data_IF_947277502659
#
_entry.id   IF_947277502659
#
_cell.length_a   1.000
_cell.length_b   1.000
_cell.length_c   1.000
_cell.angle_alpha   90.00
_cell.angle_beta   90.00
_cell.angle_gamma   90.00
#
_symmetry.space_group_name_H-M   'P 1'
#
loop_
_entity.id
_entity.type
_entity.pdbx_description
1 polymer ?
#
# COMPACT_ATOMS: atom_id res chain seq x y z
N UNK A 1 -16.21 47.45 -48.30
CA UNK A 1 -15.32 47.19 -46.71
C UNK A 1 -14.61 45.75 -47.06
N UNK A 2 -13.14 45.83 -46.87
CA UNK A 2 -12.17 44.63 -47.50
C UNK A 2 -12.10 43.18 -46.53
N UNK A 3 -11.96 42.24 -47.55
CA UNK A 3 -10.82 41.42 -46.23
C UNK A 3 -11.21 40.38 -45.50
N UNK A 4 -11.03 39.30 -45.75
CA UNK A 4 -10.05 38.54 -46.19
C UNK A 4 -10.12 37.13 -45.70
N UNK A 5 -9.29 36.14 -46.52
CA UNK A 5 -9.62 34.36 -46.39
C UNK A 5 -8.05 34.02 -45.52
N UNK A 6 -9.25 33.05 -44.47
CA UNK A 6 -7.79 32.47 -43.37
C UNK A 6 -8.10 31.00 -43.25
N UNK A 7 -9.58 30.51 -43.30
CA UNK A 7 -10.59 28.79 -43.23
C UNK A 7 -10.06 28.17 -43.89
N UNK A 8 -9.31 28.59 -45.26
CA UNK A 8 -9.19 27.20 -45.90
C UNK A 8 -7.65 26.94 -45.99
N UNK A 9 -6.37 27.09 -45.09
CA UNK A 9 -5.57 27.08 -44.91
C UNK A 9 -4.85 25.64 -43.76
N UNK A 10 -5.96 24.88 -43.25
CA UNK A 10 -5.05 24.15 -42.04
C UNK A 10 -5.81 22.72 -42.02
N UNK A 11 -6.52 22.43 -43.02
CA UNK A 11 -7.31 21.37 -43.31
C UNK A 11 -6.30 20.31 -43.64
N UNK A 12 -4.89 20.33 -43.95
CA UNK A 12 -3.61 19.94 -44.29
C UNK A 12 -2.61 19.68 -43.28
N UNK A 13 -2.28 19.20 -42.47
CA UNK A 13 -1.90 18.17 -42.76
C UNK A 13 -1.51 16.85 -41.55
N UNK A 14 -1.87 15.41 -41.87
CA UNK A 14 -1.57 14.11 -41.43
C UNK A 14 -2.11 14.06 -39.30
N UNK A 15 -3.29 14.20 -38.85
CA UNK A 15 -3.27 13.78 -37.20
C UNK A 15 -4.63 13.63 -36.87
N UNK A 16 -5.97 13.97 -37.69
CA UNK A 16 -7.07 13.79 -37.15
C UNK A 16 -8.13 12.13 -37.17
N UNK A 17 -7.44 11.05 -37.88
CA UNK A 17 -8.30 10.14 -38.26
C UNK A 17 -7.69 8.81 -36.93
N UNK A 18 -7.56 9.33 -35.85
CA UNK A 18 -6.70 8.33 -35.09
C UNK A 18 -8.15 8.71 -33.38
N UNK A 19 -8.28 9.40 -33.70
CA UNK A 19 -9.44 10.20 -31.71
C UNK A 19 -10.28 9.79 -31.28
N UNK A 20 -11.37 9.41 -32.99
CA UNK A 20 -12.62 9.06 -32.97
C UNK A 20 -12.65 7.49 -32.85
N UNK A 21 -11.97 6.92 -33.08
CA UNK A 21 -11.63 4.93 -32.29
C UNK A 21 -11.23 5.29 -30.85
N UNK A 22 -10.54 6.04 -30.61
CA UNK A 22 -10.14 6.33 -29.29
C UNK A 22 -11.15 6.79 -28.01
N UNK A 23 -12.02 7.20 -28.51
CA UNK A 23 -13.07 7.86 -28.15
C UNK A 23 -14.69 7.55 -27.89
N UNK A 24 -14.69 6.37 -29.00
CA UNK A 24 -15.20 5.24 -29.26
C UNK A 24 -15.59 4.18 -28.11
N UNK A 25 -14.26 4.06 -28.02
CA UNK A 25 -14.20 2.98 -26.61
C UNK A 25 -13.68 3.47 -25.51
N UNK A 26 -13.52 4.75 -25.29
CA UNK A 26 -13.32 5.64 -23.74
C UNK A 26 -15.05 5.75 -23.13
N UNK A 27 -16.06 5.40 -24.13
CA UNK A 27 -17.45 5.35 -23.14
C UNK A 27 -18.20 4.23 -22.98
N UNK A 28 -17.26 3.30 -22.27
CA UNK A 28 -17.72 2.79 -20.72
C UNK A 28 -18.17 3.18 -19.79
N UNK A 29 -19.38 3.96 -20.38
CA UNK A 29 -20.48 4.46 -19.24
C UNK A 29 -20.19 3.66 -17.94
N UNK A 30 -19.46 4.23 -17.06
CA UNK A 30 -19.34 3.74 -15.95
C UNK A 30 -20.35 3.17 -15.26
N UNK A 31 -20.95 2.41 -14.62
CA UNK A 31 -22.05 1.69 -14.84
C UNK A 31 -22.97 2.11 -13.55
N UNK A 32 -23.85 3.62 -13.51
CA UNK A 32 -24.38 4.14 -12.46
C UNK A 32 -24.84 2.92 -11.35
N UNK A 33 -23.93 2.59 -10.84
CA UNK A 33 -24.68 1.55 -9.52
C UNK A 33 -24.70 2.13 -8.43
N UNK A 34 -26.49 1.49 -8.34
CA UNK A 34 -27.20 1.92 -6.89
C UNK A 34 -27.05 2.46 -5.78
N UNK A 35 -26.73 4.16 -5.38
CA UNK A 35 -25.37 4.84 -4.74
C UNK A 35 -25.83 4.62 -3.03
N UNK A 36 -27.12 3.26 -3.02
CA UNK A 36 -26.95 3.47 -1.57
C UNK A 36 -27.37 2.18 -0.47
N UNK A 37 -26.50 1.07 -1.58
CA UNK A 37 -26.46 -0.19 0.02
C UNK A 37 -25.44 -0.46 0.64
N UNK A 38 -24.11 0.17 0.35
CA UNK A 38 -22.92 -0.03 1.16
C UNK A 38 -22.66 1.74 1.88
N UNK A 39 -22.86 1.31 3.35
CA UNK A 39 -22.55 2.51 4.24
C UNK A 39 -21.22 2.19 5.21
N UNK A 40 -20.58 3.42 5.14
CA UNK A 40 -19.06 3.09 6.06
C UNK A 40 -19.79 2.57 7.69
N UNK A 41 -20.24 1.34 8.57
CA UNK A 41 -20.43 1.14 9.84
C UNK A 41 -19.27 0.17 10.06
N UNK A 42 -18.79 0.20 11.55
CA UNK A 42 -17.90 -0.52 12.34
C UNK A 42 -18.80 -1.61 11.88
N UNK A 43 -19.81 -2.03 11.65
CA UNK A 43 -20.47 -3.77 11.62
C UNK A 43 -19.55 -3.68 10.47
N UNK A 44 -19.53 -3.40 9.12
CA UNK A 44 -18.91 -3.96 7.99
C UNK A 44 -17.75 -4.44 8.12
N UNK A 45 -16.31 -3.44 8.99
CA UNK A 45 -15.26 -3.23 9.80
C UNK A 45 -14.88 -4.41 10.11
N UNK A 46 -15.55 -5.08 11.25
CA UNK A 46 -15.65 -5.79 12.09
C UNK A 46 -15.66 -7.04 10.86
N UNK A 47 -16.84 -7.09 10.45
CA UNK A 47 -17.24 -8.01 9.39
C UNK A 47 -15.95 -8.58 8.90
N UNK A 48 -15.51 -7.22 7.83
CA UNK A 48 -13.97 -7.12 7.21
C UNK A 48 -12.65 -8.04 8.10
N UNK A 49 -12.87 -7.43 9.13
CA UNK A 49 -11.73 -8.20 10.04
C UNK A 49 -11.67 -9.76 10.08
N UNK A 50 -12.96 -10.07 10.53
CA UNK A 50 -13.07 -11.42 10.58
C UNK A 50 -12.88 -11.92 9.43
N UNK A 51 -13.28 -11.44 8.04
CA UNK A 51 -13.11 -12.50 7.15
C UNK A 51 -11.48 -12.45 6.61
N UNK A 52 -11.08 -11.14 7.11
CA UNK A 52 -9.14 -11.82 6.72
C UNK A 52 -9.02 -12.59 7.63
N UNK A 53 -9.19 -11.67 8.92
CA UNK A 53 -8.29 -13.16 9.81
C UNK A 53 -8.92 -14.41 9.66
N UNK A 54 -9.89 -15.24 8.91
CA UNK A 54 -10.50 -16.37 8.68
C UNK A 54 -9.56 -16.64 7.56
N UNK A 55 -9.63 -15.92 5.92
CA UNK A 55 -8.41 -16.32 5.52
C UNK A 55 -7.15 -16.62 5.63
N UNK A 56 -6.74 -15.93 6.41
CA UNK A 56 -5.37 -15.67 7.02
C UNK A 56 -4.86 -16.78 7.47
N UNK A 57 -5.95 -16.88 8.85
CA UNK A 57 -5.33 -18.23 9.16
C UNK A 57 -5.62 -19.44 8.47
N UNK A 58 -6.43 -19.78 7.76
CA UNK A 58 -6.91 -21.11 6.88
C UNK A 58 -5.71 -21.26 6.21
N UNK A 59 -5.12 -20.22 5.16
CA UNK A 59 -3.55 -20.07 4.33
C UNK A 59 -2.87 -20.20 5.22
N UNK A 60 -2.55 -19.89 6.73
CA UNK A 60 -1.43 -20.07 7.18
C UNK A 60 -1.27 -21.75 8.21
N UNK A 61 -2.51 -22.25 8.38
CA UNK A 61 -2.16 -23.82 8.65
C UNK A 61 -1.47 -24.63 7.15
N UNK A 62 -1.64 -24.05 6.13
CA UNK A 62 -0.96 -24.94 5.08
C UNK A 62 0.98 -23.83 4.74
N UNK A 63 0.45 -22.63 5.15
CA UNK A 63 2.08 -22.22 5.36
C UNK A 63 2.06 -20.88 5.97
N UNK A 64 3.15 -21.46 7.10
CA UNK A 64 2.97 -20.48 8.16
C UNK A 64 3.93 -19.46 7.31
N UNK A 65 3.74 -18.50 8.90
CA UNK A 65 4.91 -16.80 8.74
C UNK A 65 6.22 -17.21 8.36
N UNK A 66 6.95 -17.06 7.67
CA UNK A 66 8.38 -17.62 7.25
C UNK A 66 8.78 -18.41 6.22
N UNK A 67 7.57 -19.22 5.53
CA UNK A 67 7.55 -19.79 4.29
C UNK A 67 7.61 -18.55 3.16
N UNK A 68 8.88 -19.06 1.80
CA UNK A 68 8.91 -17.79 1.32
C UNK A 68 8.83 -18.76 -0.37
N UNK A 69 8.06 -18.09 -1.39
CA UNK A 69 7.96 -18.95 -2.50
C UNK A 69 8.59 -17.78 -3.50
N UNK A 70 9.47 -17.65 -4.29
CA UNK A 70 10.78 -16.60 -4.99
C UNK A 70 10.23 -15.72 -4.15
N UNK A 71 11.27 -15.83 -2.85
CA UNK A 71 11.08 -14.42 -1.75
C UNK A 71 9.61 -13.84 -1.57
N UNK A 72 8.08 -14.46 -1.80
CA UNK A 72 7.47 -13.64 -1.54
C UNK A 72 6.45 -14.29 -0.43
N UNK A 73 6.09 -13.99 0.82
CA UNK A 73 5.19 -14.58 1.82
C UNK A 73 3.84 -14.73 1.47
N UNK A 74 3.48 -15.53 0.42
CA UNK A 74 2.24 -16.30 0.12
C UNK A 74 1.22 -16.26 1.24
N UNK A 75 1.20 -16.15 2.69
CA UNK A 75 0.50 -16.49 3.77
C UNK A 75 -0.26 -14.78 3.98
N UNK A 76 0.73 -13.53 3.35
CA UNK A 76 -0.13 -12.11 3.33
C UNK A 76 -1.09 -11.83 2.66
N UNK A 77 -1.18 -12.69 1.27
CA UNK A 77 -1.84 -12.48 0.06
C UNK A 77 -3.26 -12.64 0.41
N UNK A 78 -3.89 -13.15 1.06
CA UNK A 78 -5.32 -12.91 1.69
C UNK A 78 -5.60 -11.81 2.13
N UNK A 79 -4.77 -10.99 2.64
CA UNK A 79 -5.52 -9.45 3.69
C UNK A 79 -5.24 -8.56 1.79
N UNK A 80 -3.95 -8.90 1.31
CA UNK A 80 -3.83 -8.09 0.37
C UNK A 80 -5.11 -7.74 -0.91
N UNK A 81 -5.58 -9.52 -1.20
CA UNK A 81 -7.00 -9.60 -2.25
C UNK A 81 -7.90 -9.27 -1.37
N UNK A 82 -8.13 -9.15 -0.10
CA UNK A 82 -9.55 -8.63 0.18
C UNK A 82 -9.25 -7.29 0.60
N UNK A 83 -8.42 -6.75 1.08
CA UNK A 83 -8.10 -4.97 0.90
C UNK A 83 -8.04 -4.37 -0.42
N UNK A 84 -7.77 -5.11 -1.52
CA UNK A 84 -8.10 -4.83 -2.55
C UNK A 84 -9.49 -4.69 -3.45
N UNK A 85 -9.93 -5.55 -3.09
CA UNK A 85 -11.68 -5.98 -3.40
C UNK A 85 -12.41 -4.97 -2.86
N UNK A 86 -11.87 -4.43 -1.65
CA UNK A 86 -12.92 -3.74 -0.69
C UNK A 86 -12.91 -2.51 -0.94
N UNK A 87 -11.14 -2.08 -1.41
CA UNK A 87 -10.72 -0.87 -1.90
C UNK A 87 -12.00 -0.01 -3.08
N UNK A 88 -11.75 -1.54 -3.97
CA UNK A 88 -12.80 -0.76 -5.33
C UNK A 88 -14.07 -1.09 -5.12
N UNK A 89 -14.52 -1.74 -4.46
CA UNK A 89 -16.14 -1.61 -3.22
C UNK A 89 -16.28 -0.50 -3.01
N UNK A 90 -15.50 0.66 -2.26
CA UNK A 90 -14.79 1.75 -1.47
C UNK A 90 -15.33 2.47 -2.24
N UNK A 91 -14.32 2.53 -2.87
CA UNK A 91 -14.43 3.96 -3.72
C UNK A 91 -14.80 3.88 -4.58
N UNK A 92 -15.89 2.65 -5.69
CA UNK A 92 -17.43 2.75 -6.37
C UNK A 92 -18.53 3.33 -5.85
N UNK A 93 -18.51 3.13 -4.20
CA UNK A 93 -19.30 3.52 -3.46
C UNK A 93 -19.14 5.06 -2.50
N UNK A 94 -18.12 5.63 -2.66
CA UNK A 94 -17.62 7.19 -2.51
C UNK A 94 -17.95 6.39 -0.59
N UNK A 95 -17.10 5.58 -0.29
CA UNK A 95 -17.11 5.20 1.19
C UNK A 95 -16.10 6.18 1.49
N UNK A 96 -15.31 6.53 1.13
CA UNK A 96 -13.99 7.20 1.31
C UNK A 96 -14.24 8.39 2.22
N UNK A 97 -15.12 9.76 1.30
CA UNK A 97 -15.51 10.56 1.00
C UNK A 97 -16.10 10.39 2.12
N UNK A 98 -17.38 9.03 2.84
CA UNK A 98 -17.88 9.18 3.33
C UNK A 98 -17.50 8.92 5.60
N UNK A 99 -16.66 8.97 5.25
CA UNK A 99 -15.68 8.62 6.30
C UNK A 99 -15.68 10.13 6.71
N UNK A 100 -15.81 10.62 8.02
CA UNK A 100 -15.42 11.99 8.72
C UNK A 100 -14.01 11.55 9.27
N UNK A 101 -13.47 12.79 9.29
CA UNK A 101 -12.09 13.20 10.12
C UNK A 101 -11.83 12.33 11.42
N UNK A 102 -13.03 12.45 12.24
CA UNK A 102 -12.73 11.92 13.46
C UNK A 102 -12.64 11.00 13.89
N UNK A 103 -13.76 9.69 13.12
CA UNK A 103 -13.68 9.09 13.06
C UNK A 103 -12.72 8.20 12.37
N UNK A 104 -12.18 8.69 11.19
CA UNK A 104 -10.62 8.05 11.10
C UNK A 104 -9.35 8.51 12.07
N UNK A 105 -9.55 9.53 12.17
CA UNK A 105 -8.27 9.69 13.69
C UNK A 105 -8.72 8.54 14.78
N UNK A 106 -10.13 8.55 15.43
CA UNK A 106 -9.93 7.54 16.29
C UNK A 106 -9.63 6.39 15.72
N UNK A 107 -9.74 5.33 14.81
CA UNK A 107 -9.63 4.33 14.05
C UNK A 107 -8.10 4.50 14.24
N UNK A 108 -7.41 5.51 13.44
CA UNK A 108 -5.93 5.26 13.62
C UNK A 108 -5.22 5.19 14.98
N UNK A 109 -5.70 6.42 15.83
CA UNK A 109 -5.46 6.17 17.07
C UNK A 109 -5.26 4.66 17.27
N UNK A 110 -6.41 3.86 17.85
CA UNK A 110 -6.63 2.85 17.72
C UNK A 110 -5.95 1.77 17.93
N UNK A 111 -5.77 2.08 15.93
CA UNK A 111 -4.89 0.68 15.41
C UNK A 111 -3.63 1.33 15.66
N UNK A 112 -2.88 2.33 16.33
CA UNK A 112 -1.66 2.45 16.41
C UNK A 112 -1.57 1.98 18.02
N UNK A 113 -2.14 2.33 18.95
CA UNK A 113 -2.12 2.48 20.53
C UNK A 113 -2.57 0.89 20.80
N UNK A 114 -3.91 0.63 20.45
CA UNK A 114 -4.16 -1.08 20.75
C UNK A 114 -3.20 -2.05 20.13
N UNK A 115 -2.94 -1.82 18.78
CA UNK A 115 -2.40 -2.63 17.70
C UNK A 115 -1.35 -2.75 18.29
N UNK A 116 -0.06 -1.99 18.33
CA UNK A 116 1.21 -1.78 19.13
C UNK A 116 1.17 -2.24 20.98
N UNK A 117 0.01 -1.84 21.82
CA UNK A 117 -0.14 -2.53 23.06
C UNK A 117 -0.88 -4.51 22.84
N UNK A 118 -1.28 -4.69 21.96
CA UNK A 118 -1.86 -5.98 21.83
C UNK A 118 -0.50 -6.72 21.39
N UNK A 119 0.10 -6.35 20.83
CA UNK A 119 1.45 -6.89 19.94
C UNK A 119 2.42 -7.02 20.81
N UNK A 120 2.81 -6.14 22.27
CA UNK A 120 3.52 -6.69 22.62
C UNK A 120 2.99 -7.68 23.90
N UNK A 121 2.15 -7.68 24.19
CA UNK A 121 1.43 -8.50 24.98
C UNK A 121 1.99 -9.90 24.32
N UNK A 122 0.64 -10.01 23.03
CA UNK A 122 1.35 -11.05 22.22
C UNK A 122 2.46 -11.79 22.61
N UNK A 123 3.78 -10.93 21.74
CA UNK A 123 5.02 -11.35 21.91
C UNK A 123 5.64 -11.83 23.12
N UNK A 124 5.40 -10.80 24.40
CA UNK A 124 5.78 -11.11 25.84
C UNK A 124 5.22 -12.42 26.40
N UNK A 125 3.44 -12.81 26.07
CA UNK A 125 3.69 -14.03 26.17
C UNK A 125 3.92 -14.90 25.43
N UNK A 126 4.02 -15.08 24.35
CA UNK A 126 4.95 -16.00 23.01
C UNK A 126 6.20 -16.58 23.55
N UNK A 127 6.57 -15.51 24.20
CA UNK A 127 8.11 -15.67 24.17
C UNK A 127 8.60 -16.13 26.09
N UNK A 128 7.44 -16.14 26.50
CA UNK A 128 8.05 -16.47 28.10
C UNK A 128 7.31 -18.01 27.70
N UNK A 129 6.91 -18.77 27.01
CA UNK A 129 6.05 -20.48 26.68
C UNK A 129 7.32 -20.92 25.92
N UNK A 130 7.90 -22.22 25.95
CA UNK A 130 8.90 -23.20 25.06
C UNK A 130 7.78 -22.90 23.70
N UNK A 131 8.32 -23.10 22.60
CA UNK A 131 7.34 -22.95 21.81
C UNK A 131 6.26 -21.79 20.86
N UNK A 132 5.97 -20.91 21.90
CA UNK A 132 5.24 -19.77 21.73
C UNK A 132 5.03 -19.17 20.59
N UNK A 133 6.73 -18.51 19.98
CA UNK A 133 6.64 -17.68 19.04
C UNK A 133 6.09 -18.55 17.78
N UNK A 134 6.35 -19.76 17.51
CA UNK A 134 6.26 -20.66 16.49
C UNK A 134 4.73 -20.93 15.91
N UNK A 135 3.99 -20.79 17.29
CA UNK A 135 2.74 -21.11 17.81
C UNK A 135 1.89 -19.65 16.85
N UNK A 136 2.59 -18.31 17.05
CA UNK A 136 2.09 -17.28 16.62
C UNK A 136 2.55 -17.09 15.33
N UNK A 137 3.49 -17.83 14.75
CA UNK A 137 3.68 -17.48 13.03
C UNK A 137 2.74 -18.61 12.30
N UNK A 138 2.02 -19.88 13.15
CA UNK A 138 1.21 -20.66 11.84
C UNK A 138 0.47 -22.11 12.82
N UNK A 139 -0.52 -22.39 12.41
CA UNK A 139 -0.56 -24.13 12.92
C UNK A 139 -2.31 -23.61 13.33
N UNK A 140 -2.71 -24.89 13.49
CA UNK A 140 -4.03 -24.79 14.19
C UNK A 140 -3.72 -24.68 15.79
N UNK A 141 -3.61 -23.55 15.79
CA UNK A 141 -3.46 -22.91 17.14
C UNK A 141 -4.26 -21.71 17.79
N UNK A 142 -4.72 -21.63 18.77
CA UNK A 142 -5.90 -20.25 19.48
C UNK A 142 -4.64 -19.05 18.91
N UNK A 143 -3.42 -19.28 19.58
CA UNK A 143 -2.42 -18.40 19.39
C UNK A 143 -2.44 -17.66 18.16
N UNK A 144 -2.07 -18.30 17.18
CA UNK A 144 -2.34 -17.73 15.42
C UNK A 144 -3.57 -16.95 15.52
N UNK A 145 -5.04 -18.18 15.65
CA UNK A 145 -6.04 -17.16 15.55
C UNK A 145 -6.00 -15.52 16.01
N UNK A 146 -5.64 -15.13 17.26
CA UNK A 146 -5.69 -14.11 17.85
C UNK A 146 -4.51 -13.22 17.41
N UNK A 147 -3.44 -14.05 16.79
CA UNK A 147 -2.44 -12.88 16.17
C UNK A 147 -2.71 -12.29 14.48
N UNK A 148 -4.08 -13.52 13.91
CA UNK A 148 -3.92 -12.95 12.62
C UNK A 148 -5.57 -12.25 12.78
N UNK A 149 -5.82 -11.93 13.96
CA UNK A 149 -7.52 -10.97 14.28
C UNK A 149 -6.53 -9.77 14.18
N UNK A 150 -5.30 -9.84 15.34
CA UNK A 150 -4.85 -8.64 15.60
C UNK A 150 -3.73 -8.29 14.00
N UNK A 151 -3.86 -8.54 13.15
CA UNK A 151 -3.08 -8.05 12.45
C UNK A 151 -3.52 -7.70 11.26
N UNK A 152 -5.25 -8.46 10.82
CA UNK A 152 -6.54 -7.70 10.47
C UNK A 152 -6.90 -6.87 11.12
N UNK A 153 -6.95 -6.23 12.14
CA UNK A 153 -7.62 -5.26 12.74
C UNK A 153 -6.83 -4.52 12.74
N UNK A 154 -5.39 -4.14 12.34
CA UNK A 154 -4.11 -3.20 12.64
C UNK A 154 -4.38 -2.85 11.19
N UNK A 155 -4.42 -3.69 10.18
CA UNK A 155 -4.63 -3.39 8.31
C UNK A 155 -5.95 -2.41 8.39
N UNK A 156 -6.85 -3.28 8.90
CA UNK A 156 -8.32 -2.56 8.70
C UNK A 156 -8.25 -1.02 9.45
N UNK A 157 -7.99 -0.91 10.36
CA UNK A 157 -7.51 0.63 11.19
C UNK A 157 -6.71 1.62 10.79
N UNK A 158 -5.59 1.15 10.15
CA UNK A 158 -4.65 1.73 10.13
C UNK A 158 -4.97 2.61 8.09
N UNK A 159 -5.53 1.51 7.45
CA UNK A 159 -6.16 1.68 6.18
C UNK A 159 -7.82 2.46 6.53
N UNK A 160 -8.64 2.64 7.21
CA UNK A 160 -9.56 3.90 7.44
C UNK A 160 -8.73 4.94 7.56
N UNK A 161 -7.92 4.63 8.96
CA UNK A 161 -7.04 6.27 9.29
C UNK A 161 -6.61 7.04 8.62
N UNK A 162 -5.34 6.33 7.87
CA UNK A 162 -4.71 6.75 7.00
C UNK A 162 -5.39 7.81 5.77
N UNK A 163 -6.34 7.36 5.47
CA UNK A 163 -7.08 7.55 4.25
C UNK A 163 -7.52 8.80 4.70
N UNK A 164 -8.61 8.61 5.85
CA UNK A 164 -9.31 9.86 6.45
C UNK A 164 -8.58 11.03 6.68
N UNK A 165 -7.13 10.76 7.90
CA UNK A 165 -6.44 11.90 8.00
C UNK A 165 -5.44 12.66 7.14
N UNK A 166 -5.06 12.05 6.21
CA UNK A 166 -4.31 12.53 4.71
C UNK A 166 -5.34 13.08 3.82
N UNK A 167 -6.35 12.93 3.47
CA UNK A 167 -7.36 13.60 2.95
C UNK A 167 -7.77 14.98 3.19
N UNK A 168 -7.81 14.87 4.60
CA UNK A 168 -8.33 16.18 5.55
C UNK A 168 -7.31 17.40 5.84
N UNK A 169 -5.99 16.36 5.92
CA UNK A 169 -4.71 17.29 6.76
C UNK A 169 -3.18 17.50 5.96
N UNK A 170 -3.19 16.40 4.87
CA UNK A 170 -1.92 16.32 3.90
C UNK A 170 -2.70 16.56 2.73
N UNK A 171 -4.00 17.06 1.67
CA UNK A 171 -4.64 16.99 0.90
C UNK A 171 -3.44 17.95 -0.11
N UNK A 172 -2.54 18.15 0.04
CA UNK A 172 -1.38 19.30 -1.29
C UNK A 172 -0.29 18.18 -1.42
N UNK A 173 0.09 18.73 -3.03
CA UNK A 173 1.00 17.74 -2.99
C UNK A 173 1.92 18.52 -3.38
N UNK A 174 3.33 19.20 -2.93
CA UNK A 174 4.27 19.62 -2.84
C UNK A 174 5.05 19.07 -4.25
N UNK A 175 6.37 20.46 -4.61
CA UNK A 175 6.99 19.86 -5.86
C UNK A 175 7.76 18.65 -5.60
N UNK A 176 8.33 18.70 -4.09
CA UNK A 176 8.87 17.83 -3.24
C UNK A 176 8.21 16.53 -2.80
N UNK A 177 7.24 16.22 -2.55
CA UNK A 177 6.24 14.99 -2.73
C UNK A 177 5.74 14.54 -3.63
N UNK A 178 5.68 15.66 -4.36
CA UNK A 178 4.94 14.95 -6.39
C UNK A 178 6.80 14.46 -6.18
N UNK A 179 7.93 14.43 -6.55
CA UNK A 179 9.02 13.78 -6.81
C UNK A 179 9.09 12.42 -6.15
N UNK A 180 9.04 12.57 -4.72
CA UNK A 180 9.06 11.10 -4.03
C UNK A 180 8.23 10.54 -4.14
N UNK A 181 7.07 10.42 -4.89
CA UNK A 181 5.46 10.06 -5.14
C UNK A 181 6.52 9.22 -6.28
N UNK A 182 6.33 10.12 -7.22
CA UNK A 182 6.57 9.49 -8.36
C UNK A 182 7.54 8.92 -8.63
N UNK A 183 8.60 8.70 -7.51
CA UNK A 183 9.93 7.80 -7.47
C UNK A 183 9.35 6.78 -6.58
N UNK A 184 8.36 6.48 -5.68
CA UNK A 184 8.44 5.78 -4.68
C UNK A 184 8.03 4.19 -5.01
N UNK A 185 7.50 3.56 -6.33
CA UNK A 185 7.04 2.72 -6.89
C UNK A 185 9.02 1.92 -7.23
N UNK A 186 9.93 2.95 -7.84
CA UNK A 186 10.39 2.46 -8.66
C UNK A 186 11.68 2.26 -7.22
N UNK A 187 11.30 2.95 -6.19
CA UNK A 187 12.54 3.10 -5.00
C UNK A 187 12.06 1.63 -4.29
N UNK A 188 11.03 1.50 -4.42
CA UNK A 188 10.25 0.01 -4.08
C UNK A 188 10.79 -1.22 -4.60
N UNK A 189 10.78 -0.99 -5.81
CA UNK A 189 11.51 -2.04 -6.72
C UNK A 189 13.00 -2.45 -6.52
N UNK A 190 13.72 -1.21 -6.32
CA UNK A 190 14.87 -1.45 -6.81
C UNK A 190 15.70 -1.34 -5.08
N UNK A 191 14.97 -1.10 -4.20
CA UNK A 191 15.93 -0.72 -2.61
C UNK A 191 16.39 -2.41 -2.42
N UNK A 192 16.03 -3.27 -2.52
CA UNK A 192 16.49 -4.91 -1.89
C UNK A 192 17.62 -4.42 -2.22
N UNK A 193 18.25 -4.93 -4.02
CA UNK A 193 19.73 -4.93 -4.29
C UNK A 193 20.51 -4.03 -3.63
N UNK A 194 20.40 -2.50 -3.63
CA UNK A 194 20.78 -1.13 -2.96
C UNK A 194 21.13 -1.49 -1.59
N UNK A 195 19.90 -1.87 -1.02
CA UNK A 195 20.41 -2.31 0.45
C UNK A 195 21.29 -2.96 0.90
N UNK A 196 21.51 -4.12 -0.06
CA UNK A 196 22.41 -5.64 0.36
C UNK A 196 23.49 -4.99 -0.44
N UNK A 197 23.87 -4.03 -0.94
CA UNK A 197 25.28 -3.50 -1.63
C UNK A 197 26.15 -2.61 -0.76
N UNK A 198 25.18 -2.03 0.27
CA UNK A 198 25.14 -1.19 1.13
C UNK A 198 26.02 -2.10 1.94
N UNK A 199 24.95 -2.66 2.50
CA UNK A 199 25.16 -3.66 3.83
C UNK A 199 26.51 -4.44 3.61
N UNK A 200 26.46 -4.77 2.43
CA UNK A 200 28.06 -5.41 2.43
C UNK A 200 29.21 -5.03 2.55
N UNK A 201 29.39 -3.34 2.19
CA UNK A 201 30.13 -2.23 2.85
C UNK A 201 30.29 -2.35 3.69
N UNK A 202 29.09 -2.24 4.96
CA UNK A 202 29.51 -2.19 5.82
C UNK A 202 29.72 -3.45 7.12
N UNK A 203 30.08 -4.24 5.92
CA UNK A 203 30.20 -6.12 6.73
C UNK A 203 31.44 -5.65 7.61
N UNK A 204 32.82 -5.59 6.92
CA UNK A 204 33.96 -4.85 7.89
C UNK A 204 33.98 -4.00 9.44
N UNK A 205 33.00 -3.39 9.33
CA UNK A 205 33.10 -1.92 10.59
C UNK A 205 32.79 -2.66 11.60
N UNK A 206 33.57 -2.74 12.69
CA UNK A 206 33.02 -3.11 13.73
C UNK A 206 32.45 -2.02 14.56
N UNK A 207 31.02 -2.22 14.67
CA UNK A 207 30.46 -0.72 15.29
C UNK A 207 28.99 -2.08 15.26
N UNK A 208 28.00 -1.44 16.70
CA UNK A 208 26.93 -1.77 17.27
C UNK A 208 26.01 -2.09 15.90
N UNK A 209 25.43 -3.03 16.42
CA UNK A 209 24.46 -3.28 15.08
C UNK A 209 23.46 -2.30 15.63
N UNK A 210 22.88 -1.24 16.34
CA UNK A 210 21.94 -0.64 16.02
C UNK A 210 22.55 0.53 15.33
N UNK A 211 23.87 0.70 15.50
CA UNK A 211 25.00 1.98 15.07
C UNK A 211 24.59 2.03 13.25
N UNK A 212 24.82 0.71 13.26
CA UNK A 212 25.09 0.33 11.62
C UNK A 212 23.53 0.64 11.31
N UNK A 213 22.65 -0.03 11.83
CA UNK A 213 21.28 0.39 11.16
C UNK A 213 20.67 1.82 10.97
N UNK A 214 21.10 2.67 11.89
CA UNK A 214 20.71 4.14 12.02
C UNK A 214 21.36 4.51 10.84
N UNK A 215 22.57 3.74 10.35
CA UNK A 215 23.73 4.27 9.39
C UNK A 215 23.17 4.07 8.15
N UNK A 216 22.98 3.21 8.01
CA UNK A 216 22.05 2.01 6.88
C UNK A 216 20.92 2.72 6.11
N UNK A 217 19.82 3.58 7.93
CA UNK A 217 19.22 3.94 7.20
C UNK A 217 19.45 5.58 6.68
N UNK A 218 19.81 6.09 7.18
CA UNK A 218 20.63 7.62 6.79
C UNK A 218 21.44 7.84 5.51
N UNK A 219 21.71 6.60 4.61
CA UNK A 219 22.17 6.02 3.48
C UNK A 219 21.52 5.72 2.65
N UNK A 220 21.02 4.76 2.99
CA UNK A 220 19.94 3.82 2.16
C UNK A 220 18.83 4.72 1.44
N UNK A 221 18.13 5.68 2.62
CA UNK A 221 17.16 6.08 2.28
C UNK A 221 17.06 7.37 0.65
N UNK A 222 18.23 8.52 1.23
CA UNK A 222 18.60 9.61 0.09
C UNK A 222 18.73 8.61 -1.17
N UNK A 223 19.54 7.37 -1.00
CA UNK A 223 20.59 7.09 -2.11
C UNK A 223 19.70 6.44 -2.80
N UNK A 224 19.01 5.68 -2.30
CA UNK A 224 17.50 4.63 -2.99
C UNK A 224 17.03 5.87 -4.06
N UNK A 225 16.32 7.05 -3.22
CA UNK A 225 15.87 8.20 -4.01
C UNK A 225 16.72 8.67 -5.22
N UNK A 226 17.41 8.61 -5.00
CA UNK A 226 18.92 9.43 -5.65
C UNK A 226 19.24 9.06 -6.72
N UNK A 227 19.45 7.27 -7.02
CA UNK A 227 19.65 6.38 -7.67
C UNK A 227 18.31 6.28 -8.51
N UNK A 228 17.47 6.08 -8.03
CA UNK A 228 16.00 6.39 -8.93
C UNK A 228 15.35 7.53 -9.76
N UNK A 229 15.66 8.93 -8.78
CA UNK A 229 15.02 10.04 -9.74
C UNK A 229 16.17 10.28 -11.13
N UNK A 230 17.95 9.70 -10.91
CA UNK A 230 18.49 10.32 -11.49
C UNK A 230 18.61 9.22 -12.78
N UNK A 231 18.97 7.95 -12.65
CA UNK A 231 18.87 6.76 -12.77
C UNK A 231 18.29 5.70 -13.82
N UNK A 232 17.15 5.70 -12.69
CA UNK A 232 16.63 4.55 -13.23
C UNK A 232 15.08 5.41 -14.29
N UNK A 233 14.70 6.67 -13.75
CA UNK A 233 13.14 7.10 -14.70
C UNK A 233 14.17 7.90 -16.07
N UNK A 234 15.16 8.14 -15.96
CA UNK A 234 16.33 8.45 -17.23
C UNK A 234 16.34 7.56 -18.39
N UNK A 235 15.64 6.10 -17.93
CA UNK A 235 16.00 5.41 -19.13
C UNK A 235 14.43 5.09 -19.55
N UNK A 236 14.32 5.33 -20.78
CA UNK A 236 13.57 5.84 -21.63
C UNK A 236 12.46 4.51 -21.94
N UNK A 237 12.92 3.37 -21.43
CA UNK A 237 11.75 2.14 -21.35
C UNK A 237 10.53 2.31 -19.91
N UNK A 238 11.49 2.81 -19.21
CA UNK A 238 11.17 2.41 -17.28
C UNK A 238 10.13 3.54 -17.48
N UNK A 239 10.49 4.99 -17.81
CA UNK A 239 9.74 6.00 -17.88
C UNK A 239 8.21 6.43 -18.11
N UNK A 240 7.72 4.96 -19.11
CA UNK A 240 6.88 4.86 -19.74
C UNK A 240 5.91 4.19 -18.66
N UNK A 241 6.51 3.14 -17.76
CA UNK A 241 5.73 2.08 -16.99
C UNK A 241 6.26 2.93 -15.39
N UNK A 242 6.93 3.89 -15.06
CA UNK A 242 6.78 4.12 -13.66
C UNK A 242 6.39 5.60 -13.25
#
# INVERSE_FOLDING_TARGET
MYGGDYAVYWVSRAGREGEWLVRLISRKTVPVFDKERVRPSLTNAVILILIISVCAFLIRTVEPIGTNILNMQLCFFASYIVLFIVGIIAYRNNLFARIGYQTGKRWLICGIVLGLLFWLVLTKRASAMPGGMTALFGGVTWESAVYFLWESFVAVAMSIGLIAVFREKFNYQSRFVKALSDNSFAVYMFHPPIIVAVSLLFRSAELSPIVKWVMLCVICIPLCFAITHFVIRKIPLLNKVL
#
